data_IF_342336746655
#
_entry.id   IF_342336746655
#
_cell.length_a   1.000
_cell.length_b   1.000
_cell.length_c   1.000
_cell.angle_alpha   90.00
_cell.angle_beta   90.00
_cell.angle_gamma   90.00
#
_symmetry.space_group_name_H-M   'P 1'
#
loop_
_entity.id
_entity.type
_entity.pdbx_description
1 polymer ?
#
# COMPACT_ATOMS: atom_id res chain seq x y z
N UNK A 1 -37.83 6.94 29.55
CA UNK A 1 -38.60 7.59 28.51
C UNK A 1 -38.64 7.30 27.01
N UNK A 2 -37.12 8.15 26.45
CA UNK A 2 -36.48 7.07 25.20
C UNK A 2 -36.37 5.96 24.76
N UNK A 3 -35.26 5.44 25.63
CA UNK A 3 -35.29 4.01 25.84
C UNK A 3 -35.75 2.93 25.72
N UNK A 4 -37.44 3.03 26.37
CA UNK A 4 -38.59 2.18 26.72
C UNK A 4 -39.60 2.23 24.88
N UNK A 5 -39.01 3.15 23.98
CA UNK A 5 -39.82 2.61 22.67
C UNK A 5 -39.06 1.88 21.94
N UNK A 6 -39.40 0.47 22.05
CA UNK A 6 -38.87 -1.21 21.50
C UNK A 6 -39.11 -0.42 20.00
N UNK A 7 -40.33 0.11 19.56
CA UNK A 7 -40.82 0.23 18.14
C UNK A 7 -39.55 0.84 17.46
N UNK A 8 -39.65 2.41 17.93
CA UNK A 8 -38.35 2.93 17.39
C UNK A 8 -37.13 2.54 16.99
N UNK A 9 -36.29 1.48 18.56
CA UNK A 9 -35.23 1.21 17.82
C UNK A 9 -35.21 -0.35 17.44
N UNK A 10 -36.01 -0.86 17.35
CA UNK A 10 -36.59 -2.48 16.50
C UNK A 10 -36.39 -2.02 14.90
N UNK A 11 -36.99 -0.82 14.57
CA UNK A 11 -37.05 -0.15 13.35
C UNK A 11 -35.83 0.83 13.17
N UNK A 12 -35.13 1.28 13.97
CA UNK A 12 -33.87 2.51 13.37
C UNK A 12 -32.66 0.92 13.29
N UNK A 13 -33.17 0.20 14.10
CA UNK A 13 -32.07 -1.32 13.84
C UNK A 13 -32.30 -2.33 12.55
N UNK A 14 -33.57 -1.95 12.04
CA UNK A 14 -33.74 -2.60 10.79
C UNK A 14 -33.13 -1.48 9.64
N UNK A 15 -33.26 -0.37 9.81
CA UNK A 15 -33.25 0.75 8.56
C UNK A 15 -31.81 1.24 8.49
N UNK A 16 -31.41 1.23 6.92
CA UNK A 16 -30.49 1.71 6.33
C UNK A 16 -29.66 3.08 6.91
N UNK A 17 -30.77 4.00 7.75
CA UNK A 17 -30.34 5.04 8.43
C UNK A 17 -29.08 4.84 9.23
N UNK A 18 -29.69 3.50 10.12
CA UNK A 18 -28.60 2.43 10.99
C UNK A 18 -27.37 2.21 10.14
N UNK A 19 -27.08 1.72 9.18
CA UNK A 19 -26.32 1.45 7.92
C UNK A 19 -25.61 3.08 7.74
N UNK A 20 -25.68 3.86 7.77
CA UNK A 20 -25.01 5.31 7.30
C UNK A 20 -24.51 6.07 8.86
N UNK A 21 -24.60 5.19 9.95
CA UNK A 21 -24.03 5.73 11.26
C UNK A 21 -25.39 6.64 11.58
N UNK A 22 -26.56 7.20 11.34
CA UNK A 22 -27.53 8.46 11.83
C UNK A 22 -28.04 8.24 12.60
N UNK A 23 -28.31 8.82 13.79
CA UNK A 23 -29.11 8.54 15.04
C UNK A 23 -30.88 8.44 14.39
N UNK A 24 -31.32 7.38 15.49
CA UNK A 24 -33.18 8.18 14.94
C UNK A 24 -32.80 9.64 15.34
N UNK A 25 -34.50 10.38 14.97
CA UNK A 25 -34.27 12.17 15.06
C UNK A 25 -34.93 11.69 16.15
N UNK A 26 -35.27 10.95 17.29
CA UNK A 26 -35.27 11.22 18.26
C UNK A 26 -34.55 11.30 19.79
N UNK A 27 -33.40 11.08 18.93
CA UNK A 27 -31.97 11.32 19.79
C UNK A 27 -31.00 12.26 19.02
N UNK A 28 -31.27 12.51 17.97
CA UNK A 28 -30.73 13.96 16.93
C UNK A 28 -30.61 15.14 18.03
N UNK A 29 -32.09 15.53 18.81
CA UNK A 29 -32.03 16.48 19.22
C UNK A 29 -31.32 16.56 21.26
N UNK A 30 -31.04 15.38 21.07
CA UNK A 30 -30.31 15.29 22.39
C UNK A 30 -28.81 15.81 22.77
N UNK A 31 -28.42 16.34 23.55
CA UNK A 31 -26.91 16.88 23.60
C UNK A 31 -25.98 15.66 23.56
N UNK A 32 -26.37 14.64 23.02
CA UNK A 32 -25.18 13.08 22.97
C UNK A 32 -23.69 14.07 22.58
N UNK A 33 -22.84 13.77 23.22
CA UNK A 33 -21.10 13.59 22.95
C UNK A 33 -21.13 12.72 21.51
N UNK A 34 -19.88 13.14 20.46
CA UNK A 34 -20.21 11.79 19.88
C UNK A 34 -19.24 10.40 19.90
N UNK A 35 -18.70 10.39 21.14
CA UNK A 35 -18.02 8.89 21.85
C UNK A 35 -19.60 8.39 22.09
N UNK A 36 -20.38 8.96 23.31
CA UNK A 36 -21.74 8.29 23.58
C UNK A 36 -22.43 7.29 22.30
N UNK A 37 -22.50 8.47 20.94
CA UNK A 37 -23.46 7.81 19.80
C UNK A 37 -22.52 6.59 19.69
N UNK A 38 -21.76 6.74 19.20
CA UNK A 38 -20.87 5.48 19.49
C UNK A 38 -20.64 4.13 20.17
N UNK A 39 -20.86 4.49 21.09
CA UNK A 39 -21.30 3.14 22.21
C UNK A 39 -22.48 2.41 22.15
N UNK A 40 -24.06 3.30 21.45
CA UNK A 40 -25.39 3.41 21.13
C UNK A 40 -24.36 2.04 19.98
N UNK A 41 -24.47 2.70 19.32
CA UNK A 41 -23.95 2.01 17.90
C UNK A 41 -23.41 0.71 18.18
N UNK A 42 -22.32 0.50 18.80
CA UNK A 42 -21.65 -0.59 19.67
C UNK A 42 -22.34 -1.53 20.51
N UNK A 43 -23.22 -0.70 21.00
CA UNK A 43 -24.48 -1.62 21.93
C UNK A 43 -25.26 -2.45 21.00
N UNK A 44 -25.57 -2.14 20.02
CA UNK A 44 -26.77 -2.19 19.33
C UNK A 44 -26.90 -2.76 17.59
N UNK A 45 -25.69 -2.42 17.07
CA UNK A 45 -25.41 -3.00 15.70
C UNK A 45 -24.21 -2.82 15.93
N UNK A 46 -23.52 -3.94 16.46
CA UNK A 46 -21.47 -3.91 16.28
C UNK A 46 -21.26 -4.12 15.05
N UNK A 47 -21.92 -4.77 13.71
CA UNK A 47 -22.05 -4.60 12.84
C UNK A 47 -21.06 -3.24 11.71
N UNK A 48 -21.46 -2.02 12.72
CA UNK A 48 -21.40 -0.47 11.71
C UNK A 48 -20.46 0.53 12.55
N UNK A 49 -19.86 -0.77 13.32
CA UNK A 49 -18.97 0.21 14.59
C UNK A 49 -17.76 0.77 13.87
N UNK A 50 -17.15 -0.16 12.95
CA UNK A 50 -15.87 0.40 11.95
C UNK A 50 -16.03 1.47 11.56
N UNK A 51 -17.82 1.65 10.19
CA UNK A 51 -17.69 2.44 9.65
C UNK A 51 -17.92 3.73 10.61
N UNK A 52 -19.07 3.99 11.89
CA UNK A 52 -18.85 4.51 12.73
C UNK A 52 -17.73 5.22 13.48
N UNK A 53 -16.63 4.45 13.70
CA UNK A 53 -15.31 4.82 14.19
C UNK A 53 -14.70 5.16 13.20
N UNK A 54 -14.81 5.34 12.07
CA UNK A 54 -14.03 5.94 11.00
C UNK A 54 -14.38 7.14 10.47
N UNK A 55 -15.55 7.70 10.85
CA UNK A 55 -16.59 8.66 10.69
C UNK A 55 -16.15 9.46 12.11
N UNK A 56 -16.41 8.94 13.20
CA UNK A 56 -16.02 9.86 14.00
C UNK A 56 -14.41 10.20 14.68
N UNK A 57 -13.57 9.40 14.36
CA UNK A 57 -12.51 10.10 14.15
C UNK A 57 -12.17 10.64 13.20
N UNK A 58 -12.52 10.85 11.87
CA UNK A 58 -12.56 11.46 10.59
C UNK A 58 -12.92 13.31 11.30
N UNK A 59 -14.04 13.13 11.97
CA UNK A 59 -14.29 13.94 12.82
C UNK A 59 -13.76 15.22 13.85
N UNK A 60 -13.16 14.07 14.34
CA UNK A 60 -12.21 14.42 15.68
C UNK A 60 -11.17 14.87 15.26
N UNK A 61 -10.20 14.62 13.90
CA UNK A 61 -9.14 14.78 13.35
C UNK A 61 -9.20 15.93 12.26
N UNK A 62 -10.05 16.34 11.98
CA UNK A 62 -10.67 16.78 10.87
C UNK A 62 -10.30 16.90 9.46
N UNK A 63 -9.83 15.47 9.29
CA UNK A 63 -8.53 15.01 8.37
C UNK A 63 -10.21 14.43 6.80
N UNK A 64 -10.24 14.29 6.15
CA UNK A 64 -10.80 14.11 5.21
C UNK A 64 -11.67 13.07 4.71
N UNK A 65 -10.09 12.01 5.37
CA UNK A 65 -9.52 10.36 4.42
C UNK A 65 -9.05 9.78 5.63
N UNK A 66 -9.30 9.06 6.40
CA UNK A 66 -8.53 8.11 7.07
C UNK A 66 -6.68 7.41 6.21
N UNK A 67 -7.35 7.44 5.11
CA UNK A 67 -6.22 6.55 4.66
C UNK A 67 -6.11 7.36 4.05
N UNK A 68 -3.85 7.33 4.19
CA UNK A 68 -3.29 7.68 3.73
C UNK A 68 -2.73 7.44 2.10
N UNK A 69 -2.76 8.58 1.63
CA UNK A 69 -2.20 8.63 0.13
C UNK A 69 -1.62 7.46 -0.56
N UNK A 70 -1.24 7.16 -1.55
CA UNK A 70 -0.37 5.85 -2.07
C UNK A 70 1.34 6.63 -1.69
N UNK A 71 1.58 5.61 -1.14
CA UNK A 71 3.41 5.59 -0.99
C UNK A 71 3.79 5.46 -2.84
N UNK A 72 4.62 7.05 -2.84
CA UNK A 72 5.88 6.62 -4.21
C UNK A 72 7.12 7.23 -4.11
N UNK A 73 7.79 5.86 -3.74
CA UNK A 73 9.50 5.73 -3.57
C UNK A 73 9.86 7.47 -4.14
N UNK A 74 9.54 7.62 -5.45
CA UNK A 74 9.86 8.91 -5.92
C UNK A 74 9.95 10.09 -4.96
N UNK A 75 8.67 10.17 -4.72
CA UNK A 75 8.46 11.28 -3.72
C UNK A 75 8.69 11.28 -2.16
N UNK A 76 8.82 10.30 -1.98
CA UNK A 76 9.73 10.11 -0.61
C UNK A 76 11.25 10.46 -0.44
N UNK A 77 12.20 10.34 -1.75
CA UNK A 77 13.18 10.15 -2.07
C UNK A 77 13.18 11.67 -1.74
N UNK A 78 12.71 13.14 -3.00
CA UNK A 78 12.69 13.76 -3.05
C UNK A 78 12.26 14.47 -1.70
N UNK A 79 11.55 14.56 -0.90
CA UNK A 79 10.48 15.09 0.09
C UNK A 79 11.33 14.96 1.61
N UNK A 80 11.36 13.63 1.79
CA UNK A 80 11.92 13.02 2.96
C UNK A 80 13.14 12.51 3.47
N UNK A 81 14.08 12.29 2.44
CA UNK A 81 15.31 11.23 2.88
C UNK A 81 16.77 12.13 3.41
N UNK A 82 17.32 11.63 3.82
CA UNK A 82 18.50 12.34 4.15
C UNK A 82 19.31 10.95 3.90
N UNK A 83 20.59 11.69 4.45
CA UNK A 83 22.77 10.84 4.12
C UNK A 83 22.12 10.09 5.42
N UNK A 84 21.96 10.53 6.49
CA UNK A 84 22.88 9.90 7.40
C UNK A 84 21.46 9.68 8.01
N UNK A 85 20.17 9.15 7.86
CA UNK A 85 18.93 8.29 8.30
C UNK A 85 18.48 7.22 7.19
N UNK A 86 18.86 6.07 7.36
CA UNK A 86 18.55 4.89 6.31
C UNK A 86 16.86 4.39 6.27
N UNK A 87 16.92 4.43 5.04
CA UNK A 87 15.34 4.25 5.13
C UNK A 87 14.98 2.64 5.25
N UNK A 88 14.11 2.24 5.67
CA UNK A 88 13.79 0.73 6.11
C UNK A 88 11.95 0.74 5.12
N UNK A 89 12.58 -0.43 4.76
CA UNK A 89 10.58 -0.59 3.93
C UNK A 89 10.87 -2.01 4.30
N UNK A 90 9.20 -2.04 4.73
CA UNK A 90 8.90 -2.90 5.47
C UNK A 90 8.04 -3.87 4.54
N UNK A 91 8.41 -4.81 3.61
CA UNK A 91 7.62 -5.50 2.93
C UNK A 91 6.44 -6.50 3.15
N UNK A 92 5.33 -6.46 2.56
CA UNK A 92 4.45 -7.44 3.03
C UNK A 92 4.73 -8.72 2.12
N UNK A 93 3.91 -9.81 2.46
CA UNK A 93 4.59 -10.80 1.93
C UNK A 93 4.31 -10.88 0.35
N UNK A 94 4.77 -11.44 -0.65
CA UNK A 94 4.77 -11.50 -2.07
C UNK A 94 4.74 -9.20 -2.55
N UNK A 95 4.91 -8.47 -2.08
CA UNK A 95 5.11 -7.23 -2.47
C UNK A 95 7.07 -7.09 -2.99
N UNK A 96 7.35 -6.39 -3.38
CA UNK A 96 8.52 -6.52 -4.26
C UNK A 96 9.02 -4.92 -4.31
N UNK A 97 9.93 -4.15 -3.69
CA UNK A 97 10.15 -2.59 -4.30
C UNK A 97 11.54 -2.55 -4.88
N UNK A 98 11.52 -3.80 -5.29
CA UNK A 98 13.37 -3.51 -6.11
C UNK A 98 13.48 -2.87 -7.35
N UNK A 99 12.26 -3.20 -8.07
CA UNK A 99 12.34 -2.88 -9.30
C UNK A 99 11.62 -1.26 -9.29
N UNK A 100 11.16 -0.96 -8.30
CA UNK A 100 10.24 0.94 -8.00
C UNK A 100 11.22 1.74 -7.55
N UNK A 101 12.67 1.10 -7.14
CA UNK A 101 13.94 1.46 -6.26
C UNK A 101 14.66 1.95 -7.63
N UNK A 102 15.06 0.52 -8.44
CA UNK A 102 15.70 0.95 -9.58
C UNK A 102 15.29 1.90 -10.49
N UNK A 103 13.92 1.74 -10.86
CA UNK A 103 13.25 2.72 -11.39
C UNK A 103 13.26 4.30 -11.00
N UNK A 104 13.09 4.66 -9.68
CA UNK A 104 13.41 5.96 -8.94
C UNK A 104 14.77 6.16 -8.76
N UNK A 105 15.86 5.05 -8.81
CA UNK A 105 17.44 5.69 -8.44
C UNK A 105 17.95 6.08 -10.29
N UNK A 106 17.28 5.40 -11.28
CA UNK A 106 17.39 5.89 -12.97
C UNK A 106 17.11 7.20 -12.63
N UNK A 107 16.00 7.67 -12.41
CA UNK A 107 15.57 8.96 -12.54
C UNK A 107 16.21 9.98 -11.62
N UNK A 108 16.44 9.75 -10.44
CA UNK A 108 16.88 10.68 -9.52
C UNK A 108 19.08 10.55 -9.53
N UNK A 109 19.58 9.63 -9.50
CA UNK A 109 20.98 9.22 -9.38
C UNK A 109 21.97 8.77 -10.93
N UNK A 110 21.08 7.96 -11.14
CA UNK A 110 21.17 7.69 -13.03
C UNK A 110 21.54 6.21 -12.82
N UNK A 111 22.13 5.46 -13.41
CA UNK A 111 21.90 3.90 -13.55
C UNK A 111 23.38 3.37 -12.74
N UNK A 112 24.52 4.22 -13.38
CA UNK A 112 25.39 4.27 -12.82
C UNK A 112 25.93 4.01 -11.34
N UNK A 113 24.96 4.66 -10.35
CA UNK A 113 25.46 5.05 -9.07
C UNK A 113 24.55 3.90 -7.95
N UNK A 114 23.61 3.17 -8.70
CA UNK A 114 22.77 2.42 -8.08
C UNK A 114 23.24 1.20 -7.83
N UNK A 115 23.39 0.76 -6.49
CA UNK A 115 23.98 -0.94 -6.06
C UNK A 115 22.97 -1.21 -5.37
N UNK A 116 22.77 -2.71 -5.72
CA UNK A 116 21.98 -3.57 -5.02
C UNK A 116 22.44 -4.90 -4.45
N UNK A 117 22.41 -4.95 -3.12
CA UNK A 117 23.11 -6.28 -2.84
C UNK A 117 21.87 -7.20 -2.21
N UNK A 118 22.10 -8.22 -2.40
CA UNK A 118 21.22 -9.23 -1.73
C UNK A 118 21.87 -9.60 -0.17
N UNK A 119 21.34 -9.88 0.71
CA UNK A 119 21.96 -10.45 1.76
C UNK A 119 21.45 -12.00 1.70
N UNK A 120 22.76 -12.84 1.81
CA UNK A 120 22.73 -14.25 1.61
C UNK A 120 24.15 -14.56 2.51
N UNK A 121 24.27 -15.43 3.07
CA UNK A 121 25.75 -16.65 3.47
C UNK A 121 26.47 -15.89 2.85
N UNK A 122 27.44 -15.45 3.70
CA UNK A 122 28.79 -14.74 3.26
C UNK A 122 28.62 -13.84 2.39
N UNK A 123 27.30 -12.83 2.72
CA UNK A 123 27.46 -11.75 1.59
C UNK A 123 27.57 -10.14 2.63
N UNK A 124 27.72 -10.59 4.19
CA UNK A 124 27.64 -9.81 4.89
C UNK A 124 28.98 -8.19 4.35
N UNK A 125 30.19 -8.98 4.34
CA UNK A 125 31.45 -8.09 3.94
C UNK A 125 31.50 -7.79 2.70
N UNK A 126 30.87 -8.44 1.84
CA UNK A 126 30.58 -7.43 0.78
C UNK A 126 29.82 -6.29 0.91
N UNK A 127 28.72 -6.37 1.21
CA UNK A 127 27.59 -5.39 1.81
C UNK A 127 28.14 -4.30 2.51
N UNK A 128 29.02 -4.29 3.68
CA UNK A 128 29.61 -3.99 4.31
C UNK A 128 30.70 -2.90 3.24
N UNK A 129 31.14 -3.88 2.39
CA UNK A 129 32.93 -2.61 1.52
C UNK A 129 32.31 -1.82 0.94
N UNK A 130 31.02 -2.15 -0.04
CA UNK A 130 29.92 -1.63 -1.07
C UNK A 130 29.19 -0.30 -0.38
N UNK A 131 28.37 -0.34 1.00
CA UNK A 131 28.34 0.54 1.94
C UNK A 131 29.42 1.48 2.58
N UNK A 132 30.63 1.04 2.70
CA UNK A 132 31.71 1.94 3.13
C UNK A 132 31.97 3.14 1.30
N UNK A 133 32.05 2.23 0.26
CA UNK A 133 32.49 2.36 -0.83
C UNK A 133 31.81 3.87 -1.36
N UNK A 134 30.69 3.62 -1.22
CA UNK A 134 28.98 4.42 -1.35
C UNK A 134 29.22 5.51 -0.51
N UNK A 135 29.67 5.19 0.73
CA UNK A 135 29.66 6.22 1.82
C UNK A 135 30.85 7.50 1.16
N UNK A 136 32.25 6.63 0.96
CA UNK A 136 33.39 7.47 0.39
C UNK A 136 33.68 8.49 -0.89
N UNK A 137 32.79 7.65 -2.19
CA UNK A 137 32.35 8.36 -3.34
C UNK A 137 32.62 10.12 -2.91
N UNK A 138 32.69 10.77 -1.75
CA UNK A 138 33.23 12.19 -1.89
C UNK A 138 34.20 12.72 -0.72
N UNK A 139 35.51 12.22 -1.13
CA UNK A 139 36.56 12.44 -0.63
C UNK A 139 36.63 13.45 -0.39
N UNK A 140 37.54 14.26 0.65
CA UNK A 140 39.05 13.62 1.57
C UNK A 140 39.15 14.12 2.77
N UNK A 141 40.20 12.78 3.58
CA UNK A 141 40.19 12.25 4.95
C UNK A 141 40.69 13.62 5.71
N UNK A 142 41.24 12.60 6.85
CA UNK A 142 41.10 13.35 8.64
C UNK A 142 40.14 13.96 9.29
N UNK A 143 39.23 13.61 10.26
CA UNK A 143 38.73 13.51 11.06
C UNK A 143 37.10 13.87 10.87
N UNK A 144 36.58 13.16 10.81
CA UNK A 144 34.98 12.77 10.76
C UNK A 144 34.31 11.92 9.40
N UNK A 145 33.83 10.86 9.63
CA UNK A 145 32.68 10.77 8.94
C UNK A 145 31.46 11.17 7.99
N UNK A 146 32.15 12.02 7.32
CA UNK A 146 31.54 12.95 6.36
C UNK A 146 30.60 12.09 5.07
N UNK A 147 29.75 11.25 5.45
CA UNK A 147 28.64 11.24 4.58
C UNK A 147 28.51 11.63 3.45
N UNK A 148 28.70 11.48 2.02
CA UNK A 148 27.83 11.89 1.02
C UNK A 148 26.83 12.58 0.93
N UNK A 149 26.47 13.65 0.46
CA UNK A 149 25.14 14.52 0.91
C UNK A 149 24.07 13.82 -0.24
N UNK A 150 24.66 13.07 -1.25
CA UNK A 150 23.49 11.97 -2.17
C UNK A 150 23.73 10.64 -1.89
N UNK A 151 23.97 10.24 -0.60
CA UNK A 151 24.37 9.03 -0.20
C UNK A 151 22.93 8.81 0.08
N UNK A 152 22.18 7.64 -0.31
CA UNK A 152 21.40 7.16 0.86
C UNK A 152 20.71 5.19 0.99
N UNK A 153 21.04 5.19 2.12
CA UNK A 153 21.05 3.62 2.15
C UNK A 153 19.30 3.00 2.32
N UNK A 154 19.05 2.34 1.40
CA UNK A 154 17.97 1.53 1.35
C UNK A 154 17.45 0.33 1.88
N UNK A 155 17.04 -0.35 2.94
CA UNK A 155 17.34 -1.73 3.50
C UNK A 155 15.32 -2.02 3.40
N UNK A 156 15.38 -3.13 2.85
CA UNK A 156 14.47 -4.09 2.74
C UNK A 156 14.24 -5.17 3.99
N UNK A 157 13.35 -5.29 4.69
CA UNK A 157 13.03 -6.36 5.51
C UNK A 157 11.71 -6.76 5.64
N UNK A 158 11.27 -8.28 5.90
CA UNK A 158 10.01 -8.50 6.72
C UNK A 158 9.47 -8.17 7.89
N UNK A 159 8.40 -7.56 8.55
CA UNK A 159 8.47 -7.98 9.63
C UNK A 159 8.71 -9.08 10.38
N UNK A 160 9.49 -8.77 11.28
CA UNK A 160 10.26 -9.62 12.45
C UNK A 160 10.46 -9.22 13.66
N UNK A 161 10.26 -9.89 14.56
CA UNK A 161 10.05 -10.10 16.37
C UNK A 161 11.35 -9.56 16.41
N UNK A 162 12.51 -10.30 16.31
CA UNK A 162 13.70 -9.91 17.03
C UNK A 162 14.35 -8.87 16.43
N UNK A 163 14.07 -7.87 15.71
CA UNK A 163 15.04 -6.84 15.08
C UNK A 163 15.49 -5.82 15.97
N UNK A 164 16.31 -5.75 15.67
CA UNK A 164 17.59 -4.64 16.51
C UNK A 164 16.43 -3.29 16.78
N UNK A 165 16.37 -2.97 17.49
CA UNK A 165 15.84 -1.55 18.64
C UNK A 165 16.69 -0.36 18.10
N UNK A 166 18.18 -0.47 18.19
CA UNK A 166 18.90 0.73 17.78
C UNK A 166 19.01 0.93 16.21
N UNK A 167 18.43 0.20 15.20
CA UNK A 167 18.40 0.67 14.10
C UNK A 167 17.16 0.67 13.77
N UNK A 168 15.56 0.15 14.23
CA UNK A 168 14.51 1.26 14.37
C UNK A 168 14.72 2.31 14.63
N UNK A 169 15.44 2.71 15.74
CA UNK A 169 15.18 4.15 15.80
C UNK A 169 15.82 4.78 15.03
N UNK A 170 16.98 4.77 14.86
CA UNK A 170 17.68 5.65 13.53
C UNK A 170 17.40 5.24 12.05
N UNK A 171 16.40 4.57 11.80
CA UNK A 171 16.04 4.88 10.11
C UNK A 171 14.48 5.59 10.21
N UNK A 172 14.00 5.80 8.76
CA UNK A 172 12.91 6.11 8.05
C UNK A 172 12.15 5.06 8.17
N UNK A 173 10.99 5.03 8.30
CA UNK A 173 10.44 3.43 8.82
C UNK A 173 8.64 3.65 7.09
N UNK A 174 9.10 2.98 6.51
CA UNK A 174 7.49 3.04 5.41
C UNK A 174 7.23 1.30 4.79
N UNK A 175 5.96 1.39 5.15
CA UNK A 175 5.61 0.36 5.11
C UNK A 175 5.33 -0.16 3.24
N UNK A 176 5.71 -0.88 2.53
CA UNK A 176 5.25 -1.13 1.41
C UNK A 176 4.22 -2.63 1.09
N UNK A 177 2.90 -2.17 1.22
CA UNK A 177 1.83 -2.86 0.59
C UNK A 177 0.76 -2.27 -0.40
N UNK A 178 0.31 -2.80 -0.68
CA UNK A 178 -0.97 -2.53 -1.63
C UNK A 178 -1.99 -1.48 -0.92
N UNK A 179 -2.13 -0.30 -1.68
CA UNK A 179 -3.05 0.50 -0.59
C UNK A 179 -4.30 0.19 -0.75
N UNK A 180 -4.81 0.33 0.68
CA UNK A 180 -6.46 -0.30 0.71
C UNK A 180 -7.37 0.37 -0.13
N UNK A 181 -8.44 -0.09 -0.59
CA UNK A 181 -9.77 0.21 -1.42
C UNK A 181 -8.77 0.63 -3.05
N UNK A 182 -10.28 -0.01 -3.71
CA UNK A 182 -10.29 0.07 -4.95
C UNK A 182 -9.90 1.37 -5.19
N UNK A 183 -10.52 2.17 -5.33
CA UNK A 183 -10.24 3.47 -5.94
C UNK A 183 -8.16 3.97 -5.57
N UNK A 184 -8.00 3.22 -4.37
CA UNK A 184 -6.36 3.86 -4.52
C UNK A 184 -5.53 2.64 -4.71
N UNK A 185 -6.09 1.50 -5.10
CA UNK A 185 -5.29 0.64 -6.18
C UNK A 185 -5.48 0.86 -7.85
N UNK A 186 -6.28 1.51 -8.38
CA UNK A 186 -6.38 1.94 -9.78
C UNK A 186 -5.64 3.66 -9.65
N UNK A 187 -5.77 4.20 -8.57
CA UNK A 187 -5.13 5.19 -8.63
C UNK A 187 -3.32 5.55 -9.08
N UNK A 188 -2.97 4.22 -7.68
CA UNK A 188 -1.61 3.51 -7.86
C UNK A 188 -1.24 3.06 -9.37
N UNK A 189 -2.09 2.06 -10.30
CA UNK A 189 -1.86 1.95 -11.44
C UNK A 189 -1.83 2.78 -12.58
N UNK A 190 -2.66 3.40 -12.09
CA UNK A 190 -2.60 4.84 -13.34
C UNK A 190 -1.83 5.70 -12.78
N UNK A 191 -0.85 6.20 -11.92
CA UNK A 191 0.64 6.78 -11.57
C UNK A 191 1.47 6.21 -12.12
N UNK A 192 1.65 4.87 -12.00
CA UNK A 192 2.59 3.79 -12.64
C UNK A 192 2.46 3.89 -13.90
N UNK A 193 1.45 4.29 -14.75
CA UNK A 193 1.62 4.23 -16.52
C UNK A 193 1.71 5.81 -16.92
N UNK A 194 2.84 5.79 -17.36
CA UNK A 194 3.24 7.08 -18.40
C UNK A 194 2.21 7.08 -19.37
N UNK A 195 1.77 8.98 -19.58
CA UNK A 195 0.72 9.00 -20.88
C UNK A 195 1.30 8.59 -21.94
N UNK A 196 2.24 8.36 -22.52
CA UNK A 196 3.19 8.10 -23.87
C UNK A 196 2.65 6.33 -23.82
N UNK A 197 2.94 5.96 -23.16
CA UNK A 197 1.89 4.47 -22.71
C UNK A 197 1.00 4.13 -23.29
N UNK A 198 -0.56 4.66 -22.70
CA UNK A 198 -1.95 4.38 -23.03
C UNK A 198 -1.86 5.31 -24.03
N UNK A 199 -1.59 5.97 -24.68
CA UNK A 199 -1.38 6.81 -26.09
C UNK A 199 -0.79 6.24 -27.54
N UNK A 200 -0.26 5.01 -27.06
CA UNK A 200 0.36 4.40 -28.09
C UNK A 200 -0.99 3.96 -29.17
N UNK A 201 -0.67 3.55 -30.21
CA UNK A 201 -1.46 3.14 -31.60
C UNK A 201 -2.90 2.20 -31.14
N UNK A 202 -3.71 2.63 -32.05
CA UNK A 202 -5.80 2.23 -31.69
C UNK A 202 -6.02 2.06 -30.24
N UNK A 203 -6.27 3.74 -29.82
CA UNK A 203 -5.99 3.97 -28.51
C UNK A 203 -7.40 3.65 -27.29
N UNK A 204 -8.66 3.65 -28.16
CA UNK A 204 -9.70 3.59 -27.83
C UNK A 204 -10.00 2.36 -26.98
N UNK A 205 -9.89 0.64 -27.84
CA UNK A 205 -9.83 -0.39 -27.94
C UNK A 205 -9.28 -0.62 -26.82
N UNK A 206 -8.00 -0.39 -26.60
CA UNK A 206 -6.11 -0.56 -25.91
C UNK A 206 -6.60 0.02 -24.43
N UNK A 207 -7.06 1.58 -24.72
CA UNK A 207 -7.06 2.00 -23.43
C UNK A 207 -8.40 1.23 -22.72
N UNK A 208 -9.26 1.07 -23.46
CA UNK A 208 -10.77 0.24 -22.59
C UNK A 208 -10.04 -1.25 -22.04
N UNK A 209 -9.50 -1.83 -22.53
CA UNK A 209 -8.52 -3.03 -22.43
C UNK A 209 -7.67 -2.51 -21.03
N UNK A 210 -6.95 -1.94 -20.90
CA UNK A 210 -6.05 -1.71 -20.11
C UNK A 210 -6.61 -1.17 -19.03
N UNK A 211 -7.54 -0.38 -18.80
CA UNK A 211 -8.74 0.02 -18.14
C UNK A 211 -9.49 -1.00 -17.33
N UNK A 212 -9.90 -2.16 -18.14
CA UNK A 212 -10.94 -3.19 -17.37
C UNK A 212 -9.56 -4.36 -16.88
N UNK A 213 -8.49 -4.27 -17.55
CA UNK A 213 -6.84 -4.79 -16.43
C UNK A 213 -7.23 -4.19 -15.28
N UNK A 214 -6.63 -2.63 -15.52
CA UNK A 214 -6.62 -2.03 -13.93
C UNK A 214 -7.56 -2.05 -12.73
N UNK A 215 -8.85 -2.64 -13.66
CA UNK A 215 -9.91 -2.96 -12.61
C UNK A 215 -10.02 -4.16 -12.09
N UNK A 216 -10.06 -5.12 -12.72
CA UNK A 216 -9.44 -6.79 -12.64
C UNK A 216 -8.45 -6.58 -11.55
N UNK A 217 -7.77 -6.14 -11.74
CA UNK A 217 -6.20 -6.52 -11.19
C UNK A 217 -6.82 -6.01 -9.56
N UNK A 218 -7.49 -4.34 -9.83
CA UNK A 218 -7.90 -4.00 -8.03
C UNK A 218 -8.93 -4.65 -7.69
N UNK A 219 -9.70 -5.44 -8.19
CA UNK A 219 -11.03 -6.21 -7.50
C UNK A 219 -10.05 -7.19 -7.20
N UNK A 220 -9.03 -7.92 -7.97
CA UNK A 220 -8.23 -9.24 -7.19
C UNK A 220 -7.85 -8.81 -5.85
N UNK A 221 -6.90 -7.78 -6.01
CA UNK A 221 -6.48 -7.23 -4.64
C UNK A 221 -7.18 -7.08 -3.47
N UNK A 222 -8.03 -6.28 -3.67
CA UNK A 222 -9.43 -5.93 -2.71
C UNK A 222 -10.05 -7.45 -2.12
N UNK A 223 -10.32 -8.43 -2.98
CA UNK A 223 -10.86 -9.73 -2.69
C UNK A 223 -9.79 -10.50 -1.87
N UNK A 224 -8.72 -10.34 -1.61
CA UNK A 224 -8.11 -10.87 -0.75
C UNK A 224 -8.39 -10.64 0.96
N UNK A 225 -8.84 -9.19 0.96
CA UNK A 225 -9.25 -8.19 2.32
C UNK A 225 -10.40 -9.64 2.99
N UNK A 226 -10.92 -10.21 1.98
CA UNK A 226 -12.34 -10.60 2.35
C UNK A 226 -12.29 -12.20 2.29
N UNK A 227 -11.00 -13.02 2.45
CA UNK A 227 -11.24 -14.50 2.43
C UNK A 227 -10.62 -15.15 3.81
N UNK A 228 -11.98 -15.33 5.15
CA UNK A 228 -11.79 -16.24 6.12
C UNK A 228 -11.33 -17.38 5.80
N UNK A 229 -11.67 -18.24 4.33
CA UNK A 229 -12.42 -19.93 4.03
C UNK A 229 -11.03 -20.41 3.16
N UNK A 230 -10.12 -19.96 2.74
CA UNK A 230 -8.99 -21.07 2.07
C UNK A 230 -7.50 -20.83 2.45
N UNK A 231 -7.31 -21.54 3.82
CA UNK A 231 -6.20 -21.38 4.26
C UNK A 231 -4.80 -21.58 3.10
N UNK A 232 -5.07 -22.48 2.29
CA UNK A 232 -4.45 -23.85 1.49
C UNK A 232 -3.85 -22.71 0.18
N UNK A 233 -4.77 -21.36 0.19
CA UNK A 233 -3.98 -20.90 -1.81
C UNK A 233 -3.54 -19.53 -1.84
N UNK A 234 -2.29 -19.14 -0.66
CA UNK A 234 -2.09 -17.92 -0.92
C UNK A 234 -0.98 -18.13 -1.85
N UNK A 235 -1.55 -17.70 -3.09
CA UNK A 235 -1.04 -17.32 -4.56
C UNK A 235 -0.13 -15.66 -4.14
N UNK A 236 0.68 -15.65 -4.20
CA UNK A 236 1.57 -14.14 -4.54
C UNK A 236 0.75 -13.90 -5.67
N UNK A 237 0.17 -13.13 -6.03
CA UNK A 237 -0.06 -12.44 -7.83
C UNK A 237 1.04 -11.73 -7.85
N UNK A 238 1.69 -11.73 -8.27
CA UNK A 238 3.18 -11.04 -8.56
C UNK A 238 2.94 -10.26 -9.99
N UNK A 239 1.83 -9.34 -10.19
CA UNK A 239 1.16 -8.37 -11.11
C UNK A 239 2.08 -7.55 -11.52
N UNK A 240 3.26 -7.96 -12.13
CA UNK A 240 4.66 -6.81 -12.85
C UNK A 240 3.77 -6.27 -14.38
N UNK A 241 2.92 -5.38 -13.74
CA UNK A 241 2.57 -4.06 -15.13
C UNK A 241 3.47 -3.91 -15.80
N UNK A 242 3.92 -4.07 -16.57
CA UNK A 242 5.29 -3.73 -17.06
C UNK A 242 5.92 -3.99 -18.61
N UNK A 243 6.10 -5.60 -18.50
CA UNK A 243 6.76 -6.35 -19.49
C UNK A 243 6.42 -7.43 -19.73
N UNK A 244 5.98 -8.24 -18.11
CA UNK A 244 4.86 -9.54 -18.61
C UNK A 244 3.32 -9.71 -18.94
N UNK A 245 2.78 -8.57 -18.95
CA UNK A 245 0.94 -8.38 -19.03
C UNK A 245 0.79 -9.19 -20.42
N UNK A 246 1.86 -9.41 -21.95
CA UNK A 246 1.64 -9.98 -22.71
C UNK A 246 1.90 -11.15 -22.78
N UNK A 247 2.39 -12.10 -21.95
CA UNK A 247 2.23 -13.24 -22.03
C UNK A 247 1.41 -13.82 -20.58
N UNK A 248 0.75 -13.10 -20.06
CA UNK A 248 -0.52 -13.80 -19.61
C UNK A 248 -1.56 -14.02 -20.16
N UNK A 249 -1.75 -13.13 -21.51
CA UNK A 249 -2.92 -13.15 -22.34
C UNK A 249 -2.48 -14.28 -23.49
N UNK A 250 -1.17 -14.21 -23.90
CA UNK A 250 -0.52 -15.32 -24.10
C UNK A 250 -1.14 -16.93 -23.50
N UNK A 251 -1.36 -17.10 -22.74
CA UNK A 251 -1.57 -18.46 -21.77
C UNK A 251 -2.81 -18.90 -21.57
N UNK A 252 -3.70 -17.52 -20.82
CA UNK A 252 -5.37 -17.78 -21.26
C UNK A 252 -6.01 -17.12 -22.75
N UNK A 253 -5.90 -16.75 -23.22
CA UNK A 253 -6.80 -16.33 -24.09
C UNK A 253 -6.30 -17.45 -25.73
N UNK A 254 -4.80 -17.71 -25.92
CA UNK A 254 -4.95 -18.56 -26.54
C UNK A 254 -4.37 -19.36 -26.75
N UNK A 255 -4.97 -20.50 -26.07
CA UNK A 255 -4.64 -22.12 -25.36
C UNK A 255 -5.93 -22.47 -26.77
N UNK A 256 -5.66 -23.18 -27.46
CA UNK A 256 -6.79 -24.18 -28.33
C UNK A 256 -7.32 -25.26 -27.01
N UNK A 257 -8.53 -25.32 -27.20
CA UNK A 257 -9.21 -26.68 -26.65
C UNK A 257 -8.48 -27.61 -26.59
N UNK A 258 -7.92 -28.44 -25.52
CA UNK A 258 -7.76 -30.06 -25.52
C UNK A 258 -8.97 -30.36 -26.67
N UNK A 259 -8.58 -31.05 -27.86
CA UNK A 259 -9.33 -31.62 -28.72
C UNK A 259 -9.93 -32.90 -27.79
N UNK A 260 -11.36 -33.18 -27.91
CA UNK A 260 -11.81 -34.82 -27.43
C UNK A 260 -10.72 -35.57 -28.52
N UNK A 261 -10.14 -36.35 -27.67
CA UNK A 261 -10.04 -37.65 -28.14
C UNK A 261 -10.72 -38.65 -27.91
N UNK A 262 -10.94 -39.09 -29.45
CA UNK A 262 -12.06 -40.29 -29.43
C UNK A 262 -12.28 -41.92 -28.19
#
# INVERSE_FOLDING_TARGET
>A
MLFDNEEVWSRWMTSRDAEEGRLPAALSDLPLTPFQVLLVIQALRPAELQRSMKQFAKKCLGLPHLTPSSVSLQRLYNAETRAEEPILIIISPGADPSQELAEAAQASIGKGNYHEVAMGQGQADLALSEITSAAESGSWASDGPKLHPNFRLWLTTEPQQTFPSTLLQSCLKVTYEAPPGLRNNLKRTYESWNADYVAKADSASRATALASLAWFHAVLQERRGFLPQVRHLFFPCRFRVGSRCSQWLRWYVLRPAPGTCT
#
